data_IF_631549851146
#
_entry.id   IF_631549851146
#
_cell.length_a   1.000
_cell.length_b   1.000
_cell.length_c   1.000
_cell.angle_alpha   90.00
_cell.angle_beta   90.00
_cell.angle_gamma   90.00
#
_symmetry.space_group_name_H-M   'P 1'
#
loop_
_entity.id
_entity.type
_entity.pdbx_description
1 polymer ?
#
# COMPACT_ATOMS: atom_id res chain seq x y z
N UNK A 1 -0.70 -21.37 15.83
CA UNK A 1 0.38 -21.80 16.87
C UNK A 1 0.25 -21.32 18.40
N UNK A 2 -0.43 -20.60 18.96
CA UNK A 2 -0.86 -20.05 19.61
C UNK A 2 -2.28 -21.40 20.51
N UNK A 3 -3.10 -21.33 19.85
CA UNK A 3 -4.44 -22.24 20.43
C UNK A 3 -3.75 -23.39 20.40
N UNK A 4 -2.55 -24.29 19.35
CA UNK A 4 -2.35 -25.37 19.39
C UNK A 4 -1.19 -25.59 20.46
N UNK A 5 -0.49 -24.50 20.91
CA UNK A 5 0.59 -24.79 22.13
C UNK A 5 -0.48 -24.88 23.07
N UNK A 6 -1.69 -23.97 23.63
CA UNK A 6 -2.07 -24.12 24.65
C UNK A 6 -2.94 -25.29 25.04
N UNK A 7 -3.38 -26.08 24.12
CA UNK A 7 -4.16 -27.36 24.10
C UNK A 7 -3.28 -28.61 24.42
N UNK A 8 -1.75 -28.22 24.92
CA UNK A 8 -0.93 -29.07 25.06
C UNK A 8 -0.15 -29.01 26.17
N UNK A 9 0.55 -30.05 26.71
CA UNK A 9 1.73 -30.06 28.20
C UNK A 9 2.97 -29.65 28.26
N UNK A 10 3.74 -28.88 29.16
CA UNK A 10 4.85 -28.20 29.44
C UNK A 10 5.47 -29.55 29.58
N UNK A 11 7.03 -29.28 29.73
CA UNK A 11 7.65 -30.11 30.81
C UNK A 11 7.16 -31.03 32.40
N UNK A 12 6.89 -29.79 32.57
CA UNK A 12 6.67 -29.98 34.57
C UNK A 12 4.88 -30.24 34.47
N UNK A 13 4.30 -31.05 33.17
CA UNK A 13 2.76 -31.40 32.94
C UNK A 13 2.01 -30.19 33.24
N UNK A 14 2.18 -28.79 33.38
CA UNK A 14 1.67 -27.57 33.09
C UNK A 14 0.78 -27.45 31.71
N UNK A 15 -0.64 -26.76 31.87
CA UNK A 15 -0.75 -26.51 30.62
C UNK A 15 -0.20 -25.50 29.69
N UNK A 16 -0.15 -25.58 28.36
CA UNK A 16 0.69 -24.82 27.74
C UNK A 16 0.00 -23.25 27.80
N UNK A 17 0.71 -22.46 27.57
CA UNK A 17 0.67 -20.79 27.56
C UNK A 17 0.40 -20.48 25.74
N UNK A 18 0.18 -19.13 25.79
CA UNK A 18 0.47 -18.36 24.69
C UNK A 18 2.13 -18.46 24.03
N UNK A 19 2.27 -19.46 23.25
CA UNK A 19 3.69 -18.93 22.79
C UNK A 19 3.81 -17.46 21.82
N UNK A 20 3.62 -17.16 21.39
CA UNK A 20 3.82 -15.93 20.84
C UNK A 20 2.78 -14.52 21.42
N UNK A 21 3.02 -13.08 21.83
CA UNK A 21 1.94 -12.25 21.71
C UNK A 21 2.34 -11.23 20.48
N UNK A 22 1.31 -10.79 20.02
CA UNK A 22 1.14 -9.77 19.03
C UNK A 22 0.28 -8.65 18.80
N UNK A 23 -0.17 -7.68 18.20
CA UNK A 23 -0.77 -6.84 17.92
C UNK A 23 -1.88 -7.09 17.48
N UNK A 24 -3.31 -6.00 18.23
CA UNK A 24 -4.18 -6.42 17.84
C UNK A 24 -4.93 -5.52 16.85
N UNK A 25 -6.40 -5.47 16.15
CA UNK A 25 -6.82 -4.83 14.88
C UNK A 25 -6.76 -3.47 15.86
N UNK A 26 -6.35 -2.20 14.62
CA UNK A 26 -6.07 -0.85 14.92
C UNK A 26 -7.99 -0.54 14.08
N UNK A 27 -8.52 0.34 14.64
CA UNK A 27 -9.23 1.42 14.14
C UNK A 27 -9.18 2.69 14.01
N UNK A 28 -9.32 2.96 13.04
CA UNK A 28 -8.99 4.44 12.43
C UNK A 28 -10.49 5.25 12.60
N UNK A 29 -11.07 6.47 13.33
CA UNK A 29 -11.96 6.86 12.67
C UNK A 29 -12.17 8.41 12.25
N UNK A 30 -12.47 8.44 11.59
CA UNK A 30 -12.64 9.41 10.56
C UNK A 30 -12.84 11.13 11.27
N UNK A 31 -12.25 11.63 10.89
CA UNK A 31 -12.61 13.30 11.78
C UNK A 31 -13.33 13.80 11.29
N UNK A 32 -14.53 13.65 10.21
CA UNK A 32 -15.43 14.26 9.91
C UNK A 32 -16.57 13.61 10.11
N UNK A 33 -16.46 12.47 10.85
CA UNK A 33 -17.38 11.83 11.75
C UNK A 33 -18.48 12.84 12.36
N UNK A 34 -19.67 12.86 12.60
CA UNK A 34 -20.51 13.79 13.59
C UNK A 34 -21.27 13.13 14.50
N UNK A 35 -21.53 11.50 14.53
CA UNK A 35 -22.19 11.11 15.89
C UNK A 35 -20.59 10.81 16.37
N UNK A 36 -21.11 10.56 17.67
CA UNK A 36 -20.61 9.88 19.28
C UNK A 36 -19.60 8.69 18.61
N UNK A 37 -20.34 7.65 17.85
CA UNK A 37 -20.08 6.25 17.48
C UNK A 37 -18.55 5.84 17.99
N UNK A 38 -17.76 4.90 18.54
CA UNK A 38 -16.43 4.36 18.55
C UNK A 38 -16.52 3.18 18.19
N UNK A 39 -15.53 2.53 17.62
CA UNK A 39 -15.14 0.99 17.24
C UNK A 39 -13.99 0.32 17.82
N UNK A 40 -14.34 -0.62 18.31
CA UNK A 40 -13.00 -1.38 18.81
C UNK A 40 -13.39 -3.00 18.06
N UNK A 41 -11.54 -2.90 17.40
CA UNK A 41 -12.18 -4.40 16.79
C UNK A 41 -11.13 -5.67 17.17
N UNK A 42 -11.51 -7.03 17.15
CA UNK A 42 -10.89 -7.69 17.57
C UNK A 42 -11.17 -8.90 16.72
N UNK A 43 -9.83 -9.76 16.62
CA UNK A 43 -9.83 -11.42 16.09
C UNK A 43 -10.61 -12.68 16.49
N UNK A 44 -11.79 -12.84 15.85
CA UNK A 44 -12.46 -14.15 16.60
C UNK A 44 -11.50 -15.39 15.84
N UNK A 45 -11.67 -15.45 14.67
CA UNK A 45 -11.16 -16.70 13.83
C UNK A 45 -9.75 -16.22 13.05
N UNK A 46 -8.77 -16.09 13.64
CA UNK A 46 -7.09 -15.75 12.71
C UNK A 46 -7.34 -16.64 11.57
N UNK A 47 -8.12 -17.54 11.14
CA UNK A 47 -7.60 -18.82 9.87
C UNK A 47 -8.88 -17.71 8.98
N UNK A 48 -10.22 -16.64 9.32
CA UNK A 48 -10.55 -15.97 7.94
C UNK A 48 -10.29 -15.00 8.03
N UNK A 49 -9.01 -14.29 8.77
CA UNK A 49 -8.92 -12.57 8.41
C UNK A 49 -7.70 -12.96 6.90
N UNK A 50 -8.60 -11.32 6.36
CA UNK A 50 -7.94 -11.28 5.34
C UNK A 50 -6.92 -10.35 4.94
N UNK A 51 -6.07 -10.07 4.50
CA UNK A 51 -4.92 -9.22 4.40
C UNK A 51 -5.56 -7.83 3.19
N UNK A 52 -6.48 -7.47 4.19
CA UNK A 52 -6.83 -5.99 3.79
C UNK A 52 -7.48 -4.80 4.79
N UNK A 53 -6.99 -3.65 4.14
CA UNK A 53 -8.14 -2.69 5.24
C UNK A 53 -9.67 -2.69 5.04
N UNK A 54 -10.53 -2.36 6.06
CA UNK A 54 -12.12 -2.28 6.02
C UNK A 54 -11.99 -1.27 6.14
N UNK A 55 -13.03 -0.20 4.80
CA UNK A 55 -13.70 0.63 5.33
C UNK A 55 -15.13 0.91 5.71
N UNK A 56 -15.59 1.23 6.84
CA UNK A 56 -17.01 1.22 7.51
C UNK A 56 -17.45 2.23 7.36
N UNK A 57 -18.89 2.44 6.97
CA UNK A 57 -19.65 3.18 6.84
C UNK A 57 -21.06 3.34 7.15
N UNK A 58 -21.28 4.43 8.31
CA UNK A 58 -22.92 4.49 8.46
C UNK A 58 -24.01 4.76 7.35
N UNK A 59 -24.53 3.84 6.81
CA UNK A 59 -25.68 4.54 5.87
C UNK A 59 -26.94 5.56 6.10
N UNK A 60 -27.01 5.14 7.56
CA UNK A 60 -28.38 5.65 8.27
C UNK A 60 -29.45 4.50 8.85
N UNK A 61 -29.00 3.49 8.38
CA UNK A 61 -29.68 2.09 9.07
C UNK A 61 -28.46 0.70 9.54
N UNK A 62 -27.72 0.42 8.47
CA UNK A 62 -26.72 -0.01 8.77
C UNK A 62 -25.07 0.33 8.39
N UNK A 63 -24.23 -1.07 8.73
CA UNK A 63 -22.84 -0.54 8.08
C UNK A 63 -22.74 -1.25 6.81
N UNK A 64 -22.05 -0.34 5.95
CA UNK A 64 -21.89 -0.96 4.61
C UNK A 64 -19.77 -0.71 4.87
N UNK A 65 -19.31 -1.95 4.94
CA UNK A 65 -18.09 -2.43 4.83
C UNK A 65 -17.77 -2.72 3.44
N UNK A 66 -16.53 -1.52 2.96
CA UNK A 66 -16.00 -2.04 1.91
C UNK A 66 -14.59 -2.34 2.14
N UNK A 67 -13.78 -3.14 1.39
CA UNK A 67 -12.43 -3.47 1.26
C UNK A 67 -11.52 -2.74 0.65
N UNK A 68 -10.20 -3.09 0.16
CA UNK A 68 -9.29 -2.10 -0.54
C UNK A 68 -9.85 -2.82 -1.66
N UNK A 69 -9.71 -4.09 -2.11
CA UNK A 69 -10.02 -4.60 -3.54
C UNK A 69 -11.41 -3.65 -3.85
N UNK A 70 -12.80 -2.71 -2.99
CA UNK A 70 -13.62 -2.50 -3.80
C UNK A 70 -14.86 -3.08 -3.26
N UNK A 71 -14.56 -4.48 -3.01
CA UNK A 71 -16.15 -4.77 -3.15
C UNK A 71 -16.44 -4.69 -1.59
N UNK A 72 -17.70 -4.91 -1.52
CA UNK A 72 -19.04 -4.34 -0.40
C UNK A 72 -19.75 -5.19 -0.27
N UNK A 73 -20.33 -4.55 1.14
CA UNK A 73 -21.48 -5.53 1.65
C UNK A 73 -22.09 -4.60 2.30
N UNK A 74 -23.24 -5.04 2.79
CA UNK A 74 -23.95 -4.57 4.34
C UNK A 74 -24.27 -5.24 5.38
N UNK A 75 -24.18 -5.41 6.53
CA UNK A 75 -24.66 -5.74 7.75
C UNK A 75 -25.45 -5.05 8.87
N UNK A 76 -25.91 -5.10 9.44
CA UNK A 76 -26.69 -4.54 10.57
C UNK A 76 -25.56 -5.07 12.00
N UNK A 77 -25.40 -4.54 12.82
CA UNK A 77 -24.96 -5.06 14.47
C UNK A 77 -25.59 -6.61 14.73
N UNK A 78 -25.07 -7.11 15.67
CA UNK A 78 -26.12 -8.52 16.61
C UNK A 78 -26.66 -6.95 17.75
N UNK A 79 -27.23 -7.86 18.43
CA UNK A 79 -28.04 -6.90 19.79
C UNK A 79 -27.00 -6.71 20.47
N UNK A 80 -25.51 -6.68 20.50
CA UNK A 80 -24.65 -6.56 21.36
C UNK A 80 -23.88 -5.56 20.58
N UNK A 81 -24.27 -5.04 19.36
CA UNK A 81 -23.39 -4.27 18.70
C UNK A 81 -22.53 -4.26 17.86
N UNK A 82 -22.16 -6.08 17.51
CA UNK A 82 -21.27 -6.18 17.07
C UNK A 82 -21.52 -6.85 15.46
N UNK A 83 -20.08 -6.58 14.92
CA UNK A 83 -20.24 -6.89 13.57
C UNK A 83 -19.35 -8.03 13.21
N UNK A 84 -20.03 -8.85 12.65
CA UNK A 84 -18.94 -10.29 12.18
C UNK A 84 -18.58 -10.29 10.97
N UNK A 85 -17.49 -10.37 10.62
CA UNK A 85 -17.24 -10.60 9.14
C UNK A 85 -15.74 -10.83 8.95
N UNK A 86 -15.35 -11.78 7.91
CA UNK A 86 -13.94 -12.21 7.51
C UNK A 86 -13.13 -12.54 8.72
N UNK A 87 -13.67 -13.34 10.48
CA UNK A 87 -12.69 -13.77 11.62
C UNK A 87 -12.50 -12.32 12.08
N UNK A 88 -13.04 -11.49 11.93
CA UNK A 88 -13.12 -10.20 12.88
C UNK A 88 -14.63 -10.16 13.73
N UNK A 89 -14.40 -9.90 14.94
CA UNK A 89 -15.79 -8.87 15.36
C UNK A 89 -15.06 -7.50 15.68
N UNK A 90 -16.31 -6.47 14.99
CA UNK A 90 -15.84 -4.93 15.40
C UNK A 90 -17.31 -4.53 16.26
N UNK A 91 -17.24 -4.49 17.39
CA UNK A 91 -17.92 -3.73 18.07
C UNK A 91 -18.48 -2.25 17.95
N UNK A 92 -19.62 -1.93 18.00
CA UNK A 92 -19.65 -0.52 17.93
C UNK A 92 -20.66 -0.41 18.98
N UNK A 93 -20.46 0.74 19.64
CA UNK A 93 -20.47 1.58 20.50
C UNK A 93 -20.88 3.19 20.48
N UNK A 94 -21.92 3.82 21.16
CA UNK A 94 -22.44 5.09 21.01
C UNK A 94 -23.31 4.88 19.81
N UNK A 95 -23.44 6.44 19.22
CA UNK A 95 -24.74 6.77 18.16
C UNK A 95 -23.98 6.96 16.85
N UNK A 96 -23.67 6.43 15.94
CA UNK A 96 -23.77 6.97 14.47
C UNK A 96 -24.95 7.80 13.96
N UNK A 97 -24.09 8.83 12.67
CA UNK A 97 -24.72 9.48 12.10
C UNK A 97 -24.79 9.32 10.51
N UNK A 98 -25.71 9.08 9.70
CA UNK A 98 -25.36 8.73 8.19
C UNK A 98 -24.00 9.10 7.73
N UNK A 99 -22.97 8.54 6.92
CA UNK A 99 -22.14 8.77 6.22
C UNK A 99 -20.91 8.97 7.56
N UNK A 100 -20.65 8.81 8.61
CA UNK A 100 -19.81 7.87 9.36
C UNK A 100 -18.91 7.40 9.19
N UNK A 101 -17.55 6.68 9.06
CA UNK A 101 -16.63 6.18 8.57
C UNK A 101 -15.80 5.96 9.52
N UNK A 102 -15.16 4.61 9.38
CA UNK A 102 -14.26 4.13 10.40
C UNK A 102 -13.20 3.26 9.01
N UNK A 103 -12.11 2.95 9.64
CA UNK A 103 -11.27 2.32 9.00
C UNK A 103 -10.57 1.46 10.17
N UNK A 104 -10.92 -0.26 9.69
CA UNK A 104 -10.24 -1.34 10.24
C UNK A 104 -9.21 -2.37 9.90
N UNK A 105 -7.96 -1.96 10.42
CA UNK A 105 -6.86 -2.36 10.23
C UNK A 105 -6.11 -3.40 10.72
N UNK A 106 -6.86 -5.02 10.22
CA UNK A 106 -7.17 -6.19 10.87
C UNK A 106 -5.41 -6.94 11.53
N UNK A 107 -4.19 -6.14 10.69
CA UNK A 107 -3.26 -6.93 10.66
C UNK A 107 -1.82 -6.12 10.94
N UNK A 108 -2.27 -4.59 10.72
CA UNK A 108 -0.79 -3.61 10.31
C UNK A 108 -0.03 -3.62 11.44
N UNK A 109 -0.86 -3.71 12.82
CA UNK A 109 0.10 -3.92 14.04
C UNK A 109 0.46 -4.81 14.62
N UNK A 110 0.47 -6.08 13.96
CA UNK A 110 0.31 -7.41 14.40
C UNK A 110 2.02 -7.73 13.79
N UNK A 111 2.56 -7.25 13.47
CA UNK A 111 4.31 -7.57 13.17
C UNK A 111 5.19 -6.81 14.25
N UNK A 112 4.87 -5.49 14.46
CA UNK A 112 5.46 -4.56 15.11
C UNK A 112 5.21 -4.82 16.74
N UNK A 113 4.78 -5.24 16.92
CA UNK A 113 4.25 -6.09 18.41
C UNK A 113 4.38 -7.78 18.35
N UNK A 114 4.89 -8.18 17.45
CA UNK A 114 4.85 -10.07 17.61
C UNK A 114 6.13 -10.20 18.80
N UNK A 115 5.98 -10.61 19.31
CA UNK A 115 7.61 -11.49 20.45
C UNK A 115 7.09 -12.69 20.67
N UNK A 116 7.76 -13.50 21.29
CA UNK A 116 8.31 -14.67 22.20
C UNK A 116 7.67 -14.52 23.41
N UNK A 117 6.75 -15.12 24.01
CA UNK A 117 5.73 -14.94 25.44
C UNK A 117 7.17 -15.41 26.09
N UNK A 118 7.56 -16.98 26.34
CA UNK A 118 8.34 -17.35 27.24
C UNK A 118 9.67 -17.39 26.45
N UNK A 119 10.62 -17.33 27.50
CA UNK A 119 12.32 -17.34 27.11
C UNK A 119 12.77 -18.98 27.52
N UNK A 120 12.11 -19.62 28.47
CA UNK A 120 12.27 -21.40 28.87
C UNK A 120 11.91 -22.19 27.87
N UNK A 121 12.53 -22.97 28.00
CA UNK A 121 12.08 -24.20 26.59
C UNK A 121 11.75 -25.13 27.91
N UNK A 122 11.66 -25.23 29.17
CA UNK A 122 10.11 -25.99 29.86
C UNK A 122 8.88 -26.00 29.57
N UNK A 123 8.43 -24.32 29.46
CA UNK A 123 7.33 -23.72 29.10
C UNK A 123 7.28 -24.57 27.40
N UNK A 124 7.87 -25.36 26.72
CA UNK A 124 6.97 -25.90 25.34
C UNK A 124 6.41 -27.12 25.52
N UNK A 125 4.94 -26.87 25.68
CA UNK A 125 3.88 -27.65 25.73
C UNK A 125 3.74 -28.73 24.38
N UNK A 126 5.21 -30.01 24.49
CA UNK A 126 5.10 -30.75 23.29
C UNK A 126 3.93 -31.77 23.29
N UNK A 127 3.51 -32.22 24.65
CA UNK A 127 3.02 -33.27 25.22
C UNK A 127 1.47 -32.95 25.18
N UNK A 128 0.43 -33.99 24.57
CA UNK A 128 -0.67 -34.06 24.13
C UNK A 128 -1.69 -34.14 25.51
N UNK A 129 -0.89 -34.66 26.32
CA UNK A 129 -1.74 -35.06 27.55
C UNK A 129 -0.71 -34.53 29.11
N UNK A 130 -1.41 -34.31 30.46
CA UNK A 130 -0.67 -34.00 31.37
C UNK A 130 0.12 -35.14 31.90
N UNK A 131 -0.30 -36.32 31.79
CA UNK A 131 0.12 -37.74 32.15
C UNK A 131 0.96 -38.60 30.82
N UNK A 132 1.20 -38.01 29.55
CA UNK A 132 1.97 -38.68 28.35
C UNK A 132 3.12 -38.84 28.58
N UNK A 133 3.97 -38.91 29.80
CA UNK A 133 5.31 -39.34 29.77
C UNK A 133 6.17 -38.14 29.20
N UNK A 134 7.30 -37.93 29.78
CA UNK A 134 8.47 -37.04 29.76
C UNK A 134 8.69 -36.74 28.06
N UNK A 135 8.45 -37.91 27.25
CA UNK A 135 8.76 -37.84 25.96
C UNK A 135 7.87 -37.88 25.05
N UNK A 136 6.11 -37.62 25.51
CA UNK A 136 5.17 -37.52 24.50
C UNK A 136 5.31 -35.86 23.55
N UNK A 137 5.67 -36.00 22.50
CA UNK A 137 5.88 -34.70 21.42
C UNK A 137 4.64 -35.12 20.63
N UNK A 138 3.31 -35.51 20.50
CA UNK A 138 2.26 -35.40 20.16
C UNK A 138 1.62 -34.05 19.96
N UNK A 139 2.01 -33.02 20.77
CA UNK A 139 1.27 -31.64 20.21
C UNK A 139 2.19 -31.16 19.42
N UNK A 140 3.42 -31.27 19.63
CA UNK A 140 4.74 -30.89 18.83
C UNK A 140 4.42 -31.52 17.53
N UNK A 141 3.77 -32.42 17.31
CA UNK A 141 3.82 -33.10 15.81
C UNK A 141 2.77 -32.36 15.29
N UNK A 142 1.82 -32.21 16.00
CA UNK A 142 0.31 -31.21 15.73
C UNK A 142 0.76 -29.60 14.87
N UNK A 143 1.94 -29.25 16.09
CA UNK A 143 2.56 -28.09 15.62
C UNK A 143 2.79 -27.98 14.37
N UNK A 144 3.73 -28.90 14.20
CA UNK A 144 4.47 -29.25 12.81
C UNK A 144 3.27 -29.21 11.69
N UNK A 145 2.25 -29.72 11.80
CA UNK A 145 1.29 -29.97 11.03
C UNK A 145 0.75 -28.31 10.56
N UNK A 146 0.72 -27.73 11.33
CA UNK A 146 0.38 -26.58 11.41
C UNK A 146 1.13 -25.63 9.85
N UNK A 147 2.31 -26.25 9.58
CA UNK A 147 3.34 -25.91 8.42
C UNK A 147 2.47 -26.21 6.89
N UNK A 148 1.45 -27.67 7.26
CA UNK A 148 0.91 -27.76 6.28
C UNK A 148 -0.46 -27.82 5.89
N UNK A 149 -1.21 -26.50 6.99
CA UNK A 149 -2.20 -26.56 7.14
C UNK A 149 -2.54 -25.24 6.40
N UNK A 150 -3.73 -25.07 5.59
CA UNK A 150 -4.27 -24.18 4.97
C UNK A 150 -5.22 -23.05 5.69
N UNK A 151 -4.02 -22.37 6.87
CA UNK A 151 -4.39 -21.78 7.74
C UNK A 151 -4.62 -20.10 7.46
N UNK A 152 -3.65 -19.44 6.24
CA UNK A 152 -4.08 -18.16 6.00
C UNK A 152 -5.08 -17.89 4.91
N UNK A 153 -5.90 -17.02 5.16
CA UNK A 153 -7.38 -16.47 4.45
C UNK A 153 -8.42 -18.09 3.93
N UNK A 154 -8.07 -19.01 4.79
CA UNK A 154 -8.72 -20.10 4.90
C UNK A 154 -8.37 -21.05 3.88
N UNK A 155 -7.04 -20.60 2.94
CA UNK A 155 -6.87 -21.43 1.58
C UNK A 155 -5.50 -21.56 1.15
N UNK A 156 -4.69 -21.17 1.95
CA UNK A 156 -3.31 -21.38 2.08
C UNK A 156 -2.44 -21.78 3.38
N UNK A 157 -1.54 -22.47 3.13
CA UNK A 157 -0.37 -22.59 4.05
C UNK A 157 0.48 -21.76 4.11
N UNK A 158 1.27 -21.35 5.34
CA UNK A 158 2.32 -20.56 5.66
C UNK A 158 3.13 -20.02 4.38
N UNK A 159 3.75 -20.90 4.06
CA UNK A 159 4.38 -21.06 2.88
C UNK A 159 4.27 -20.84 1.61
N UNK A 160 2.97 -21.25 1.06
CA UNK A 160 2.24 -20.55 0.13
C UNK A 160 1.76 -19.07 -0.20
N UNK A 161 1.48 -18.39 1.14
CA UNK A 161 1.24 -17.60 1.43
C UNK A 161 2.59 -16.16 1.01
N UNK A 162 3.57 -16.30 1.90
CA UNK A 162 4.92 -15.81 1.40
C UNK A 162 5.45 -15.77 0.31
N UNK A 163 5.30 -17.08 -0.59
CA UNK A 163 5.56 -16.98 -2.18
C UNK A 163 4.84 -16.38 -2.84
N UNK A 164 3.61 -16.09 -2.57
CA UNK A 164 2.51 -15.60 -3.42
C UNK A 164 2.72 -14.71 -3.32
N UNK A 165 2.90 -13.67 -1.74
CA UNK A 165 3.38 -12.25 -1.61
C UNK A 165 4.56 -11.85 -2.49
N UNK A 166 5.97 -12.80 -2.13
CA UNK A 166 7.36 -12.28 -3.18
C UNK A 166 6.40 -12.48 -4.91
N UNK A 167 5.69 -13.53 -5.06
CA UNK A 167 5.35 -13.58 -6.59
C UNK A 167 4.87 -12.33 -7.25
N UNK A 168 3.54 -11.80 -6.27
CA UNK A 168 3.09 -10.93 -6.56
C UNK A 168 4.31 -9.10 -6.63
N UNK A 169 4.84 -8.73 -5.60
CA UNK A 169 5.67 -8.43 -5.96
C UNK A 169 6.49 -8.10 -6.68
N UNK A 170 7.11 -9.24 -6.75
CA UNK A 170 8.06 -9.40 -8.06
C UNK A 170 7.34 -9.32 -9.41
N UNK A 171 6.20 -9.95 -9.93
CA UNK A 171 5.82 -9.65 -11.86
C UNK A 171 5.35 -8.27 -11.40
N UNK A 172 4.47 -7.35 -10.30
CA UNK A 172 4.31 -5.95 -10.24
C UNK A 172 5.41 -5.44 -10.65
N UNK A 173 6.35 -5.49 -9.74
CA UNK A 173 7.66 -4.78 -10.17
C UNK A 173 8.00 -4.91 -11.48
N UNK A 174 8.49 -6.39 -12.20
CA UNK A 174 8.86 -6.16 -13.43
C UNK A 174 7.74 -5.53 -14.25
N UNK A 175 6.56 -5.79 -14.35
CA UNK A 175 5.46 -4.95 -15.10
C UNK A 175 5.93 -3.27 -15.25
N UNK A 176 5.72 -2.80 -13.83
CA UNK A 176 6.09 -1.43 -13.62
C UNK A 176 7.55 -0.82 -14.38
N UNK A 177 8.24 -1.67 -14.08
CA UNK A 177 9.71 -1.43 -14.70
C UNK A 177 9.32 -1.29 -16.17
N UNK A 178 9.18 -2.46 -16.99
CA UNK A 178 8.81 -2.03 -18.39
C UNK A 178 7.88 -0.94 -19.01
N UNK A 179 6.83 -0.75 -17.82
CA UNK A 179 6.21 0.21 -17.93
C UNK A 179 6.61 1.91 -18.02
N UNK A 180 7.64 1.55 -16.83
CA UNK A 180 8.50 2.84 -16.81
C UNK A 180 9.41 3.35 -17.67
N UNK A 181 10.28 2.23 -18.01
CA UNK A 181 10.88 2.62 -19.52
C UNK A 181 10.36 2.72 -20.79
N UNK A 182 9.26 2.57 -21.18
CA UNK A 182 8.16 3.07 -21.85
C UNK A 182 7.93 4.24 -21.98
N UNK A 183 7.14 4.49 -20.99
CA UNK A 183 7.28 5.93 -20.47
C UNK A 183 8.45 6.83 -21.03
N UNK A 184 9.54 6.21 -20.58
CA UNK A 184 10.64 6.91 -20.04
C UNK A 184 10.87 7.98 -22.05
N UNK A 185 10.49 6.46 -22.39
CA UNK A 185 11.39 6.47 -24.05
C UNK A 185 10.08 7.58 -25.21
N UNK A 186 8.94 7.70 -24.65
CA UNK A 186 7.65 8.06 -25.31
C UNK A 186 8.11 9.61 -24.74
N UNK A 187 8.29 9.66 -23.77
CA UNK A 187 8.81 11.31 -23.46
C UNK A 187 10.15 12.08 -24.26
N UNK A 188 11.62 10.50 -23.78
CA UNK A 188 12.05 11.86 -24.92
C UNK A 188 11.79 11.65 -26.36
N UNK A 189 11.10 10.94 -26.68
CA UNK A 189 10.74 11.36 -28.53
C UNK A 189 9.99 12.51 -28.31
N UNK A 190 9.04 12.37 -27.66
CA UNK A 190 8.04 13.62 -27.80
C UNK A 190 9.07 15.20 -27.64
N UNK A 191 9.65 14.53 -26.61
CA UNK A 191 10.47 15.94 -26.28
C UNK A 191 11.37 16.24 -27.58
N UNK A 192 11.49 15.27 -28.37
CA UNK A 192 12.84 15.27 -29.52
C UNK A 192 11.58 16.36 -30.71
N UNK A 193 10.49 15.62 -30.69
CA UNK A 193 9.26 16.35 -31.50
C UNK A 193 9.49 17.26 -31.60
N UNK A 194 8.64 18.16 -30.27
CA UNK A 194 8.83 19.44 -29.69
C UNK A 194 10.21 19.91 -30.15
N UNK A 195 11.43 19.84 -29.57
CA UNK A 195 12.69 20.39 -30.07
C UNK A 195 12.40 20.51 -31.13
N UNK A 196 12.05 19.77 -32.68
CA UNK A 196 12.37 19.66 -34.24
C UNK A 196 11.02 21.09 -34.13
N UNK A 197 10.24 21.02 -33.66
CA UNK A 197 8.92 21.92 -34.22
C UNK A 197 9.38 23.62 -33.62
N UNK A 198 9.31 23.44 -32.59
CA UNK A 198 9.56 24.70 -31.45
C UNK A 198 11.06 24.64 -31.13
N UNK A 199 12.41 24.20 -31.28
CA UNK A 199 13.54 24.38 -30.84
C UNK A 199 13.91 25.30 -31.67
N UNK A 200 15.05 26.09 -30.94
CA UNK A 200 15.62 27.64 -31.51
C UNK A 200 16.80 26.36 -32.03
N UNK A 201 16.86 26.27 -33.64
CA UNK A 201 18.28 26.10 -33.82
C UNK A 201 19.62 27.21 -33.60
N UNK A 202 20.43 27.42 -33.56
CA UNK A 202 21.68 28.41 -33.22
C UNK A 202 22.14 28.36 -34.26
N UNK A 203 22.70 27.59 -35.14
CA UNK A 203 22.77 27.24 -36.39
C UNK A 203 22.07 28.43 -37.78
N UNK A 204 20.97 27.81 -37.40
CA UNK A 204 19.86 28.59 -38.57
C UNK A 204 19.56 30.14 -37.95
N UNK A 205 20.11 30.27 -36.45
CA UNK A 205 19.51 31.57 -36.72
C UNK A 205 20.74 32.34 -36.33
N UNK A 206 21.72 31.99 -35.97
CA UNK A 206 23.42 32.51 -36.67
C UNK A 206 23.93 32.72 -37.94
N UNK A 207 22.93 31.98 -39.01
CA UNK A 207 23.34 32.21 -40.65
C UNK A 207 22.04 33.27 -40.57
N UNK A 208 20.85 33.70 -39.88
CA UNK A 208 19.87 34.64 -40.32
C UNK A 208 20.72 36.25 -39.54
N UNK A 209 21.33 35.71 -38.14
CA UNK A 209 22.24 37.34 -37.86
C UNK A 209 23.15 37.66 -39.03
N UNK A 210 23.84 36.73 -39.64
CA UNK A 210 25.33 36.95 -40.33
C UNK A 210 24.25 37.82 -41.27
N UNK A 211 23.16 37.54 -42.15
CA UNK A 211 22.33 37.88 -43.05
C UNK A 211 21.89 39.29 -42.66
N UNK A 212 21.45 39.50 -41.63
CA UNK A 212 20.77 40.85 -40.68
C UNK A 212 22.01 41.67 -41.11
N UNK A 213 23.14 41.37 -40.44
CA UNK A 213 24.21 41.88 -40.24
C UNK A 213 24.92 42.50 -41.66
N UNK A 214 24.95 41.97 -42.63
CA UNK A 214 25.28 42.08 -43.98
C UNK A 214 23.62 43.15 -44.36
N UNK A 215 22.61 42.98 -44.19
CA UNK A 215 21.76 43.67 -44.68
C UNK A 215 21.91 45.51 -43.99
N UNK A 216 22.35 44.92 -42.94
CA UNK A 216 22.49 46.33 -42.00
C UNK A 216 23.57 46.77 -42.55
N UNK A 217 24.78 46.60 -42.65
CA UNK A 217 25.75 47.09 -43.59
C UNK A 217 25.99 47.26 -44.97
N UNK A 218 24.85 46.91 -46.17
CA UNK A 218 24.33 47.54 -47.15
C UNK A 218 23.55 48.53 -47.11
N UNK A 219 22.60 48.35 -46.41
CA UNK A 219 21.88 49.75 -45.94
C UNK A 219 22.41 51.07 -45.57
N UNK A 220 23.58 50.55 -44.83
CA UNK A 220 24.45 51.93 -44.25
C UNK A 220 24.89 52.00 -44.98
N UNK A 221 25.54 51.74 -46.11
CA UNK A 221 26.54 51.79 -48.04
C UNK A 221 25.45 52.59 -48.34
N UNK A 222 24.24 52.31 -48.79
CA UNK A 222 23.19 53.18 -49.34
C UNK A 222 23.25 54.42 -48.93
N UNK A 223 22.71 54.51 -47.19
CA UNK A 223 22.78 55.61 -46.72
C UNK A 223 23.82 56.40 -46.68
N UNK A 224 24.96 55.95 -46.67
CA UNK A 224 26.38 56.84 -47.56
C UNK A 224 26.31 57.26 -48.13
N UNK A 225 25.78 57.03 -49.34
CA UNK A 225 25.86 57.08 -50.85
C UNK A 225 24.73 57.62 -51.37
N UNK A 226 23.61 57.62 -50.47
CA UNK A 226 22.85 58.70 -50.72
C UNK A 226 23.11 60.23 -50.48
N UNK A 227 23.44 60.22 -49.16
CA UNK A 227 24.14 60.76 -48.45
C UNK A 227 25.30 61.73 -49.41
N UNK A 228 26.18 61.66 -49.40
CA UNK A 228 27.32 61.79 -50.39
C UNK A 228 26.40 62.41 -51.66
N UNK A 229 25.58 61.68 -52.41
CA UNK A 229 25.08 62.06 -53.63
C UNK A 229 23.87 63.24 -53.35
N UNK A 230 23.36 63.58 -51.64
CA UNK A 230 23.00 64.93 -51.55
C UNK A 230 23.51 65.66 -50.76
N UNK A 231 24.82 65.28 -50.75
CA UNK A 231 25.73 66.86 -50.72
C UNK A 231 26.75 67.30 -51.98
N UNK A 232 26.68 66.28 -52.78
CA UNK A 232 27.03 66.90 -54.16
C UNK A 232 25.96 67.51 -54.82
N UNK A 233 24.80 67.27 -54.54
CA UNK A 233 23.74 68.12 -54.96
C UNK A 233 23.30 69.52 -54.48
N UNK A 234 23.74 69.05 -53.15
CA UNK A 234 24.14 70.64 -52.47
C UNK A 234 24.79 71.52 -52.54
N UNK A 235 25.88 71.07 -52.86
CA UNK A 235 27.38 71.95 -53.19
C UNK A 235 27.28 72.14 -54.58
N UNK A 236 26.54 72.43 -55.41
CA UNK A 236 25.92 72.78 -57.05
C UNK A 236 25.37 73.77 -57.04
N UNK A 237 25.48 74.79 -55.79
CA UNK A 237 24.92 76.01 -55.76
C UNK A 237 26.01 77.16 -55.16
#
# INVERSE_FOLDING_TARGET
MNKQHEAGFDANGDAGGKLFDFGSPAVVTNSRNTGTAAMTATVADSTKVQATDYKLQFNGTDWTITRSDKTSFTMAPDASGNLSFDGLSVNVTGSANAKDSFIVKPVSDVIVNMELKFKDESKLAMASASNGGESDNRNGQKLLDLQNSKVVGGNKTFNDAYASLVSTVGSSTAALKTSSETKANVATQLTKQQQSISGVNLDEEYGNLQRYQQYYLANAQVLQTASTLFDAIINIR
#
